data_IF_121641782035
#
_entry.id   IF_121641782035
#
_cell.length_a   1.000
_cell.length_b   1.000
_cell.length_c   1.000
_cell.angle_alpha   90.00
_cell.angle_beta   90.00
_cell.angle_gamma   90.00
#
_symmetry.space_group_name_H-M   'P 1'
#
loop_
_entity.id
_entity.type
_entity.pdbx_description
1 polymer ?
#
# COMPACT_ATOMS: atom_id res chain seq x y z
N UNK A 1 10.80 -13.01 -36.46
CA UNK A 1 10.58 -13.55 -35.08
C UNK A 1 10.30 -12.58 -33.97
N UNK A 2 9.02 -12.07 -33.66
CA UNK A 2 8.86 -10.91 -32.78
C UNK A 2 9.09 -11.51 -30.92
N UNK A 3 9.97 -11.76 -30.40
CA UNK A 3 10.06 -12.10 -29.50
C UNK A 3 8.83 -11.49 -28.00
N UNK A 4 7.89 -12.14 -28.04
CA UNK A 4 6.58 -11.97 -27.20
C UNK A 4 7.65 -11.19 -25.48
N UNK A 5 7.27 -9.94 -25.34
CA UNK A 5 7.67 -9.42 -24.20
C UNK A 5 6.80 -10.29 -23.03
N UNK A 6 8.06 -10.87 -22.68
CA UNK A 6 7.27 -11.85 -21.13
C UNK A 6 6.82 -11.04 -19.93
N UNK A 7 7.17 -9.65 -20.61
CA UNK A 7 7.03 -8.79 -18.94
C UNK A 7 5.34 -8.07 -19.17
N UNK A 8 4.69 -8.59 -20.58
CA UNK A 8 3.62 -7.59 -20.70
C UNK A 8 2.37 -8.04 -19.58
N UNK A 9 2.24 -8.74 -19.26
CA UNK A 9 1.20 -9.12 -18.28
C UNK A 9 2.05 -8.23 -16.72
N UNK A 10 2.75 -8.73 -16.54
CA UNK A 10 4.10 -8.02 -15.83
C UNK A 10 3.52 -5.98 -15.33
N UNK A 11 3.99 -5.61 -16.35
CA UNK A 11 3.74 -4.40 -16.72
C UNK A 11 1.78 -3.98 -16.64
N UNK A 12 1.52 -4.59 -17.38
CA UNK A 12 -0.20 -4.24 -17.01
C UNK A 12 -0.57 -4.58 -15.96
N UNK A 13 -0.45 -5.14 -15.09
CA UNK A 13 -0.69 -5.29 -13.17
C UNK A 13 0.30 -4.45 -12.53
N UNK A 14 1.16 -3.75 -13.07
CA UNK A 14 1.88 -3.34 -12.30
C UNK A 14 1.61 -2.04 -12.48
N UNK A 15 0.96 -1.19 -13.93
CA UNK A 15 0.33 0.13 -14.01
C UNK A 15 -1.07 0.07 -13.24
N UNK A 16 -1.72 -1.14 -13.30
CA UNK A 16 -3.18 -0.93 -12.79
C UNK A 16 -3.32 -0.74 -11.13
N UNK A 17 -2.20 -1.27 -10.52
CA UNK A 17 -1.67 -1.74 -9.46
C UNK A 17 -1.65 0.37 -8.36
N UNK A 18 -0.77 0.54 -9.61
CA UNK A 18 0.23 1.94 -9.38
C UNK A 18 -0.97 2.99 -9.56
N UNK A 19 -2.10 2.84 -10.72
CA UNK A 19 -2.99 3.41 -10.43
C UNK A 19 -4.26 3.53 -9.76
N UNK A 20 -4.36 2.51 -9.18
CA UNK A 20 -5.27 2.52 -8.29
C UNK A 20 -4.42 2.65 -6.70
N UNK A 21 -3.48 2.59 -6.24
CA UNK A 21 -3.09 2.94 -5.01
C UNK A 21 -2.98 4.44 -5.21
N UNK A 22 -2.81 5.32 -6.22
CA UNK A 22 -3.02 7.09 -6.18
C UNK A 22 -4.17 7.48 -6.03
N UNK A 23 -5.54 6.64 -7.14
CA UNK A 23 -7.06 6.93 -7.00
C UNK A 23 -7.32 6.60 -5.60
N UNK A 24 -7.07 5.21 -5.20
CA UNK A 24 -7.48 5.45 -3.36
C UNK A 24 -7.29 6.20 -2.29
N UNK A 25 -5.69 6.73 -2.43
CA UNK A 25 -4.95 7.35 -1.89
C UNK A 25 -5.40 9.38 -1.94
N UNK A 26 -5.58 9.55 -3.30
CA UNK A 26 -6.51 10.65 -3.85
C UNK A 26 -7.52 11.02 -3.25
N UNK A 27 -8.78 10.18 -3.16
CA UNK A 27 -9.83 10.23 -2.81
C UNK A 27 -9.66 10.25 -1.05
N UNK A 28 -8.89 9.13 -0.74
CA UNK A 28 -8.73 9.48 0.67
C UNK A 28 -8.27 11.04 1.13
N UNK A 29 -7.19 11.86 0.05
CA UNK A 29 -7.10 13.26 0.81
C UNK A 29 -7.78 14.19 0.15
N UNK A 30 -9.04 13.77 -0.47
CA UNK A 30 -9.61 15.03 -1.04
C UNK A 30 -10.78 15.22 -0.45
N UNK A 31 -11.65 13.72 0.28
CA UNK A 31 -12.46 14.06 1.12
C UNK A 31 -12.51 13.64 2.86
N UNK A 32 -11.42 12.97 2.65
CA UNK A 32 -11.07 12.26 3.96
C UNK A 32 -10.32 13.15 4.56
N UNK A 33 -9.01 13.19 5.91
CA UNK A 33 -8.31 13.54 6.52
C UNK A 33 -6.73 12.18 6.32
N UNK A 34 -5.58 13.32 6.18
CA UNK A 34 -4.47 12.19 5.97
C UNK A 34 -3.66 12.87 7.18
N UNK A 35 -2.78 11.71 7.87
CA UNK A 35 -2.25 12.23 9.27
C UNK A 35 -1.10 13.44 9.15
N UNK A 36 -1.09 14.31 8.51
CA UNK A 36 -0.34 15.48 9.01
C UNK A 36 -0.06 15.94 9.85
N UNK A 37 -1.07 16.21 10.72
CA UNK A 37 -1.02 16.46 12.04
C UNK A 37 -0.71 15.87 12.80
N UNK A 38 -0.42 14.35 12.47
CA UNK A 38 0.08 13.66 13.78
C UNK A 38 1.55 14.09 13.77
N UNK A 39 2.72 14.71 12.63
CA UNK A 39 3.43 15.30 12.81
C UNK A 39 3.57 16.76 12.99
N UNK A 40 2.96 17.56 12.50
CA UNK A 40 2.92 18.70 12.60
C UNK A 40 2.46 19.48 14.07
N UNK A 41 1.41 19.00 14.78
CA UNK A 41 1.12 18.97 15.81
C UNK A 41 1.63 17.94 17.12
N UNK A 42 3.28 17.18 16.61
CA UNK A 42 4.37 16.78 17.63
C UNK A 42 5.45 17.99 17.61
N UNK A 43 5.18 18.69 19.41
CA UNK A 43 5.84 19.50 19.81
C UNK A 43 7.31 18.96 19.69
N UNK A 44 7.78 17.62 20.19
CA UNK A 44 8.94 17.57 20.61
C UNK A 44 9.95 17.78 19.08
N UNK A 45 9.23 17.13 17.96
CA UNK A 45 9.59 17.20 16.58
C UNK A 45 9.67 18.39 15.83
N UNK A 46 8.56 19.25 16.26
CA UNK A 46 8.11 20.90 15.26
C UNK A 46 8.61 22.12 16.15
N UNK A 47 9.32 21.97 17.38
CA UNK A 47 9.02 23.12 18.30
C UNK A 47 10.64 24.04 17.73
N UNK A 48 11.45 22.69 16.94
CA UNK A 48 12.93 24.21 16.73
C UNK A 48 12.18 24.53 15.44
N UNK A 49 11.34 23.93 14.25
CA UNK A 49 10.80 24.58 13.08
C UNK A 49 10.08 25.95 13.38
N UNK A 50 9.00 25.50 14.14
CA UNK A 50 7.95 26.61 14.91
C UNK A 50 8.39 27.73 15.34
N UNK A 51 9.66 27.80 16.20
CA UNK A 51 10.13 28.54 16.90
C UNK A 51 10.51 29.69 15.36
N UNK A 52 11.73 28.88 14.89
CA UNK A 52 12.78 29.25 13.48
C UNK A 52 11.51 29.96 12.24
N UNK A 53 10.35 29.96 12.70
CA UNK A 53 9.53 30.28 11.80
C UNK A 53 8.58 31.91 12.15
N UNK A 54 8.91 31.64 13.45
CA UNK A 54 8.81 32.86 14.55
C UNK A 54 7.21 32.98 15.30
N UNK A 55 7.19 31.43 15.87
CA UNK A 55 5.59 30.94 16.05
C UNK A 55 6.32 30.72 17.45
N UNK A 56 5.47 31.18 18.42
CA UNK A 56 5.03 30.13 19.99
C UNK A 56 4.64 28.65 19.33
N UNK A 57 4.83 28.13 20.43
CA UNK A 57 3.93 26.57 19.97
C UNK A 57 2.39 26.44 20.02
N UNK A 58 2.16 27.14 21.51
CA UNK A 58 0.74 27.61 21.63
C UNK A 58 -0.03 28.41 21.03
N UNK A 59 0.63 29.55 19.66
CA UNK A 59 -0.04 30.43 19.06
C UNK A 59 0.18 29.18 17.55
N UNK A 60 0.60 28.25 17.38
CA UNK A 60 1.10 27.26 16.46
C UNK A 60 -0.44 26.37 15.68
N UNK A 61 -0.07 25.49 17.31
CA UNK A 61 -1.27 24.64 17.50
C UNK A 61 -2.85 25.41 17.40
N UNK A 62 -2.78 26.35 17.72
CA UNK A 62 -4.18 27.23 18.14
C UNK A 62 -4.65 27.71 16.55
N UNK A 63 -3.86 28.15 15.96
CA UNK A 63 -3.89 28.92 14.56
C UNK A 63 -4.84 28.25 13.78
N UNK A 64 -5.78 28.75 13.43
CA UNK A 64 -7.35 28.54 12.84
C UNK A 64 -6.35 28.60 11.07
N UNK A 65 -5.61 29.12 10.80
CA UNK A 65 -4.55 29.55 9.33
C UNK A 65 -3.73 28.54 9.46
N UNK A 66 -3.18 28.06 10.13
CA UNK A 66 -2.54 27.02 10.53
C UNK A 66 -2.92 25.64 9.77
N UNK A 67 -4.09 25.40 10.56
CA UNK A 67 -4.87 24.61 10.55
C UNK A 67 -5.45 24.59 8.70
N UNK A 68 -5.82 25.91 8.60
CA UNK A 68 -6.51 25.44 6.93
C UNK A 68 -5.23 25.37 6.01
N UNK A 69 -4.21 25.75 6.49
CA UNK A 69 -2.81 25.19 5.38
C UNK A 69 -2.74 23.71 5.45
N UNK A 70 -2.82 22.95 6.81
CA UNK A 70 -2.31 21.62 7.10
C UNK A 70 -3.25 21.17 6.24
N UNK A 71 -4.93 21.80 5.93
CA UNK A 71 -6.03 20.97 5.20
C UNK A 71 -5.43 21.10 3.92
N UNK A 72 -5.20 22.75 3.60
CA UNK A 72 -4.71 22.94 2.04
C UNK A 72 -3.27 21.40 1.46
N UNK A 73 -2.88 21.46 2.13
CA UNK A 73 -1.80 20.59 2.23
C UNK A 73 -2.04 19.01 1.76
N UNK A 74 -2.71 18.62 2.86
CA UNK A 74 -3.66 17.12 2.47
C UNK A 74 -4.26 17.46 1.43
N UNK A 75 -5.55 18.53 1.15
CA UNK A 75 -5.90 18.56 -0.26
C UNK A 75 -4.42 18.14 -2.00
N UNK A 76 -3.65 18.81 -1.49
CA UNK A 76 -2.39 19.13 -2.22
C UNK A 76 -1.92 17.86 -2.87
N UNK A 77 -1.82 16.88 -1.95
CA UNK A 77 -1.25 15.83 -2.46
C UNK A 77 -2.23 14.68 -2.73
N UNK A 78 -3.68 15.18 -1.95
CA UNK A 78 -4.90 14.39 -3.23
C UNK A 78 -4.71 14.77 -4.68
N UNK A 79 -4.50 15.80 -4.78
CA UNK A 79 -4.50 16.18 -6.46
C UNK A 79 -3.06 15.44 -7.13
N UNK A 80 -2.00 15.82 -6.44
CA UNK A 80 -0.82 15.09 -6.59
C UNK A 80 -1.05 12.90 -7.13
N UNK A 81 -1.49 12.93 -6.18
CA UNK A 81 -1.83 11.38 -6.48
C UNK A 81 -3.17 11.56 -7.60
N UNK A 82 -4.16 12.10 -8.08
CA UNK A 82 -4.76 12.03 -8.91
C UNK A 82 -3.43 12.57 -10.45
N UNK A 83 -3.35 13.34 -10.32
CA UNK A 83 -2.28 13.75 -11.13
C UNK A 83 -1.07 12.32 -11.61
N UNK A 84 -0.79 11.76 -10.81
CA UNK A 84 -0.02 10.72 -10.79
C UNK A 84 -0.71 9.53 -11.18
N UNK A 85 -1.75 9.12 -10.92
CA UNK A 85 -2.81 8.20 -11.53
C UNK A 85 -2.26 8.06 -13.06
N UNK A 86 -2.67 9.40 -13.34
CA UNK A 86 -2.68 9.59 -15.14
C UNK A 86 -1.41 9.37 -15.39
N UNK A 87 -0.47 9.93 -14.82
CA UNK A 87 1.21 10.26 -14.92
C UNK A 87 1.51 8.03 -15.40
N UNK A 88 1.09 7.74 -14.36
CA UNK A 88 0.80 5.94 -14.34
C UNK A 88 0.23 5.48 -15.84
N UNK A 89 -0.80 6.05 -16.25
CA UNK A 89 -1.62 5.20 -17.23
C UNK A 89 -0.79 5.89 -18.38
N UNK A 90 -0.52 7.18 -18.20
CA UNK A 90 0.51 7.85 -19.76
C UNK A 90 2.00 7.58 -19.99
N UNK A 91 2.37 6.85 -18.53
CA UNK A 91 4.20 6.40 -18.69
C UNK A 91 4.35 5.56 -19.83
N UNK A 92 5.17 5.88 -21.04
CA UNK A 92 6.13 5.36 -22.05
C UNK A 92 7.69 5.60 -22.11
N UNK A 93 8.51 5.08 -22.51
CA UNK A 93 9.56 5.08 -22.71
C UNK A 93 10.20 6.42 -23.01
N UNK A 94 10.60 7.41 -22.43
CA UNK A 94 10.98 8.54 -23.02
C UNK A 94 10.07 10.05 -22.75
N UNK A 95 8.78 9.61 -22.03
CA UNK A 95 8.05 10.66 -21.64
C UNK A 95 8.49 11.04 -19.63
N UNK A 96 10.01 11.71 -19.29
CA UNK A 96 10.39 12.27 -18.52
C UNK A 96 9.48 12.76 -17.01
N UNK A 97 8.29 13.81 -17.51
CA UNK A 97 7.85 14.08 -17.25
C UNK A 97 6.70 13.39 -16.31
N UNK A 98 6.40 11.82 -16.64
CA UNK A 98 5.64 11.26 -16.55
C UNK A 98 5.92 10.50 -15.29
N UNK A 99 7.59 10.71 -15.49
CA UNK A 99 8.42 9.61 -14.55
C UNK A 99 8.62 10.33 -13.15
N UNK A 100 8.86 11.72 -13.57
CA UNK A 100 8.87 12.97 -12.20
C UNK A 100 7.85 13.36 -11.67
N UNK A 101 6.57 13.15 -11.80
CA UNK A 101 5.51 13.12 -11.49
C UNK A 101 4.97 11.80 -10.48
N UNK A 102 5.75 10.36 -11.16
CA UNK A 102 5.17 9.15 -10.27
C UNK A 102 6.31 9.08 -9.33
N UNK A 103 7.52 9.49 -9.51
CA UNK A 103 8.45 9.56 -8.41
C UNK A 103 8.03 10.98 -7.26
N UNK A 104 7.54 11.86 -7.64
CA UNK A 104 7.33 12.76 -6.25
C UNK A 104 5.92 12.17 -5.80
N UNK A 105 4.79 11.53 -6.40
CA UNK A 105 3.57 10.67 -5.87
C UNK A 105 4.50 9.65 -4.97
N UNK A 106 5.19 8.76 -5.45
CA UNK A 106 5.58 8.08 -4.64
C UNK A 106 6.44 8.37 -3.39
N UNK A 107 7.23 9.46 -3.46
CA UNK A 107 7.95 9.86 -2.34
C UNK A 107 6.65 10.90 -1.06
N UNK A 108 5.56 11.16 -1.95
CA UNK A 108 4.47 11.50 -1.16
C UNK A 108 3.62 10.12 -0.50
N UNK A 109 3.78 8.76 -0.89
CA UNK A 109 3.37 7.68 -0.46
C UNK A 109 4.32 6.72 0.55
N UNK A 110 5.71 7.30 0.17
CA UNK A 110 6.75 6.91 1.65
C UNK A 110 6.33 8.17 2.83
N UNK A 111 6.08 9.19 2.38
CA UNK A 111 6.22 10.01 3.63
C UNK A 111 4.85 9.70 4.22
N UNK A 112 3.30 9.13 3.39
CA UNK A 112 2.36 9.24 4.16
C UNK A 112 2.36 7.76 5.22
N UNK A 113 3.36 6.89 4.71
CA UNK A 113 3.30 5.59 5.22
C UNK A 113 4.37 6.14 6.44
N UNK A 114 5.28 7.06 6.43
CA UNK A 114 5.77 7.44 7.70
C UNK A 114 4.66 8.05 8.41
N UNK A 115 4.24 8.60 8.92
CA UNK A 115 2.94 9.23 9.24
C UNK A 115 2.07 8.48 9.53
N UNK A 116 1.99 7.41 9.30
CA UNK A 116 0.63 6.46 9.74
C UNK A 116 1.61 5.60 10.94
N UNK A 117 3.08 5.30 10.48
CA UNK A 117 3.73 4.88 11.39
C UNK A 117 4.20 5.96 12.33
N UNK A 118 4.42 7.00 12.56
CA UNK A 118 3.97 7.51 13.85
C UNK A 118 2.69 7.55 14.57
N UNK A 119 1.62 7.69 13.61
CA UNK A 119 0.26 7.69 14.38
C UNK A 119 0.17 5.89 15.26
N UNK A 120 1.13 5.15 14.73
CA UNK A 120 1.10 3.67 15.47
C UNK A 120 2.25 3.44 16.37
N UNK A 121 2.48 4.70 17.16
CA UNK A 121 3.76 4.64 17.77
C UNK A 121 5.25 4.01 17.42
N UNK A 122 5.65 4.56 16.17
CA UNK A 122 6.71 4.10 15.78
C UNK A 122 6.90 2.27 15.28
N UNK A 123 5.59 1.62 15.36
CA UNK A 123 5.43 0.39 15.15
C UNK A 123 6.06 0.04 13.12
N UNK A 124 7.00 -0.38 13.21
CA UNK A 124 7.80 -0.57 11.68
C UNK A 124 6.85 -1.20 10.95
N UNK A 125 6.41 -2.70 11.58
CA UNK A 125 5.42 -3.10 11.03
C UNK A 125 4.63 -2.25 10.18
N UNK A 126 4.01 -0.84 10.64
CA UNK A 126 3.18 -0.42 9.84
C UNK A 126 3.83 -0.15 8.80
N UNK A 127 4.74 0.70 8.90
CA UNK A 127 5.60 1.09 7.98
C UNK A 127 5.57 -0.02 6.35
N UNK A 128 6.20 -0.90 6.92
CA UNK A 128 5.94 -2.00 5.70
C UNK A 128 5.38 -2.92 5.23
N UNK A 129 4.28 -2.81 6.10
CA UNK A 129 2.89 -2.80 5.48
C UNK A 129 2.08 -2.24 3.78
N UNK A 130 2.80 -0.83 4.26
CA UNK A 130 2.75 -0.41 3.19
C UNK A 130 3.72 -0.58 1.61
N UNK A 131 4.56 -1.77 1.97
CA UNK A 131 6.02 -1.58 0.88
C UNK A 131 5.11 -2.01 -0.48
N UNK A 132 3.98 -2.84 -0.61
CA UNK A 132 3.37 -2.51 -1.92
C UNK A 132 2.58 -1.41 -2.20
N UNK A 133 2.35 -0.71 -1.70
CA UNK A 133 1.88 0.89 -1.80
C UNK A 133 2.87 1.58 -2.61
N UNK A 134 3.39 1.92 -1.98
CA UNK A 134 4.66 3.11 -2.31
C UNK A 134 5.76 2.26 -3.12
N UNK A 135 5.84 0.40 -3.41
CA UNK A 135 6.54 0.10 -3.82
C UNK A 135 6.15 -0.37 -5.69
N UNK A 136 4.72 -0.10 -5.54
CA UNK A 136 3.87 -0.35 -6.81
C UNK A 136 4.40 1.09 -7.78
N UNK A 137 4.43 1.81 -7.32
CA UNK A 137 4.98 3.05 -8.81
C UNK A 137 6.87 2.88 -9.01
N UNK A 138 7.78 2.59 -7.72
CA UNK A 138 8.82 2.28 -8.07
C UNK A 138 9.47 1.11 -8.93
N UNK A 139 8.40 0.37 -8.48
CA UNK A 139 8.51 -1.23 -10.04
C UNK A 139 8.25 -0.70 -10.81
N UNK A 140 7.05 -0.27 -11.59
CA UNK A 140 6.70 0.23 -12.55
C UNK A 140 7.82 1.09 -12.92
N UNK A 141 8.11 2.26 -12.15
CA UNK A 141 9.14 3.07 -12.86
C UNK A 141 10.47 2.39 -13.86
N UNK A 142 10.91 1.30 -12.23
CA UNK A 142 12.13 0.26 -12.78
C UNK A 142 11.53 -0.39 -14.05
N UNK A 143 10.61 -1.02 -14.07
CA UNK A 143 10.09 -2.01 -15.01
C UNK A 143 10.41 -1.15 -16.55
N UNK A 144 9.62 -0.37 -16.70
CA UNK A 144 9.51 0.88 -17.88
C UNK A 144 10.69 1.56 -18.27
N UNK A 145 12.10 1.24 -17.73
CA UNK A 145 12.94 1.29 -18.31
C UNK A 145 13.93 0.35 -18.84
N UNK A 146 13.26 -1.15 -18.75
CA UNK A 146 14.08 -2.33 -19.15
C UNK A 146 13.42 -3.10 -20.31
N UNK A 147 13.91 -3.36 -21.06
CA UNK A 147 13.27 -4.57 -21.98
C UNK A 147 12.62 -6.34 -21.69
N UNK A 148 13.00 -6.53 -20.62
CA UNK A 148 13.04 -7.87 -19.73
C UNK A 148 12.91 -7.75 -18.16
N UNK A 149 12.34 -8.21 -17.45
CA UNK A 149 12.32 -8.56 -15.79
C UNK A 149 14.20 -8.89 -15.93
N UNK A 150 14.81 -8.06 -14.90
CA UNK A 150 15.79 -8.13 -14.23
C UNK A 150 15.71 -9.07 -13.16
N UNK A 151 16.94 -10.14 -12.45
CA UNK A 151 17.28 -10.97 -10.86
C UNK A 151 16.80 -9.44 -10.20
N UNK A 152 17.81 -8.30 -9.81
CA UNK A 152 17.51 -8.00 -9.25
C UNK A 152 15.89 -6.65 -8.87
N UNK A 153 15.01 -7.19 -10.01
CA UNK A 153 13.69 -6.54 -10.41
C UNK A 153 13.08 -7.49 -9.53
N UNK A 154 12.98 -9.14 -9.87
CA UNK A 154 12.33 -10.43 -9.36
C UNK A 154 12.45 -10.07 -7.79
N UNK A 155 13.47 -10.10 -7.57
CA UNK A 155 13.71 -10.05 -6.09
C UNK A 155 13.31 -8.77 -4.98
N UNK A 156 12.91 -7.41 -6.28
CA UNK A 156 12.49 -6.40 -5.07
C UNK A 156 11.18 -6.78 -4.95
N UNK A 157 10.42 -7.08 -6.19
CA UNK A 157 8.91 -7.51 -6.45
C UNK A 157 8.80 -8.50 -5.34
N UNK A 158 9.59 -9.87 -4.97
CA UNK A 158 9.29 -10.97 -4.49
C UNK A 158 9.66 -9.80 -2.90
N UNK A 159 10.61 -9.31 -2.40
CA UNK A 159 10.86 -8.70 -1.11
C UNK A 159 9.69 -7.86 -1.08
N UNK A 160 9.26 -6.77 -1.54
CA UNK A 160 7.81 -5.81 -1.52
C UNK A 160 6.38 -6.68 -1.39
N UNK A 161 6.53 -7.92 -2.02
CA UNK A 161 5.53 -8.91 -1.36
C UNK A 161 5.78 -9.48 -0.28
N UNK A 162 6.58 -10.13 0.07
CA UNK A 162 7.29 -10.47 1.22
C UNK A 162 7.08 -9.36 2.37
N UNK A 163 7.41 -8.21 2.53
CA UNK A 163 7.21 -7.35 3.36
C UNK A 163 6.10 -7.00 3.75
N UNK A 164 5.01 -6.79 2.99
CA UNK A 164 3.81 -6.59 3.05
C UNK A 164 3.38 -7.39 3.83
N UNK A 165 3.11 -9.02 3.36
CA UNK A 165 2.35 -9.96 4.11
C UNK A 165 2.94 -10.10 5.51
N UNK A 166 4.53 -10.16 5.50
CA UNK A 166 4.74 -10.09 7.07
C UNK A 166 4.13 -8.94 7.76
N UNK A 167 4.20 -8.00 7.53
CA UNK A 167 3.86 -7.12 7.96
C UNK A 167 2.66 -6.85 8.46
N UNK A 168 1.83 -7.15 7.44
CA UNK A 168 0.29 -7.23 8.08
C UNK A 168 -0.02 -8.52 8.59
N UNK A 169 0.81 -9.69 8.55
CA UNK A 169 0.64 -11.13 9.57
C UNK A 169 1.10 -10.69 10.89
N UNK A 170 1.92 -9.62 11.22
CA UNK A 170 2.40 -9.45 12.37
C UNK A 170 0.89 -8.22 13.05
N UNK A 171 0.12 -7.75 13.10
CA UNK A 171 -0.99 -7.74 12.66
C UNK A 171 -2.20 -8.66 13.15
N UNK A 172 -2.11 -9.12 12.06
CA UNK A 172 -2.79 -10.35 12.25
C UNK A 172 -3.10 -11.43 13.35
N UNK A 173 -1.60 -11.94 13.53
CA UNK A 173 -0.85 -12.79 14.46
C UNK A 173 -0.98 -12.17 15.74
N UNK A 174 -1.57 -10.69 15.92
CA UNK A 174 -1.29 -10.14 17.69
C UNK A 174 -0.03 -9.69 17.89
N UNK A 175 1.18 -10.11 17.55
CA UNK A 175 2.31 -9.71 17.58
C UNK A 175 2.63 -8.06 17.77
N UNK A 176 1.74 -7.32 16.61
CA UNK A 176 1.45 -5.80 17.34
C UNK A 176 0.02 -5.94 17.78
N UNK A 177 -0.52 -4.62 18.43
CA UNK A 177 -2.23 -4.48 18.60
C UNK A 177 -2.46 -4.71 17.78
N UNK A 178 -3.72 -5.88 17.75
CA UNK A 178 -4.90 -6.28 16.21
C UNK A 178 -5.65 -4.56 16.48
N UNK A 179 -5.35 -4.20 15.12
CA UNK A 179 -6.32 -2.76 14.79
C UNK A 179 -7.91 -3.55 15.20
N UNK A 180 -8.60 -2.66 15.73
CA UNK A 180 -10.24 -3.30 16.10
C UNK A 180 -11.17 -3.92 14.82
N UNK A 181 -10.84 -2.54 14.01
CA UNK A 181 -11.22 -2.85 12.56
C UNK A 181 -11.37 -4.64 12.05
N UNK A 182 -10.28 -4.94 11.96
CA UNK A 182 -9.71 -6.42 11.61
C UNK A 182 -10.87 -7.42 12.15
N UNK A 183 -10.65 -7.24 13.29
CA UNK A 183 -11.47 -7.73 14.77
C UNK A 183 -12.87 -7.82 14.11
N UNK A 184 -13.47 -6.87 14.12
CA UNK A 184 -15.16 -6.15 13.47
C UNK A 184 -15.32 -7.10 11.96
N UNK A 185 -14.49 -6.53 11.22
CA UNK A 185 -14.65 -6.84 9.60
C UNK A 185 -14.64 -8.32 9.56
N UNK A 186 -13.50 -9.10 10.29
CA UNK A 186 -14.19 -10.72 10.17
C UNK A 186 -14.83 -11.08 10.79
N UNK A 187 -15.68 -10.16 12.30
CA UNK A 187 -16.89 -10.86 12.94
C UNK A 187 -17.81 -10.75 11.74
N UNK A 188 -17.91 -9.15 11.30
CA UNK A 188 -19.19 -8.70 10.68
C UNK A 188 -19.50 -10.02 9.44
N UNK A 189 -18.18 -9.95 8.54
CA UNK A 189 -18.35 -10.54 7.42
C UNK A 189 -18.44 -11.87 7.37
N UNK A 190 -18.24 -12.94 8.17
CA UNK A 190 -18.27 -14.15 7.90
C UNK A 190 -18.92 -14.62 9.29
N UNK A 191 -19.71 -13.80 10.05
CA UNK A 191 -20.82 -13.84 11.30
C UNK A 191 -19.89 -14.86 12.12
N UNK A 192 -18.98 -14.48 12.73
CA UNK A 192 -18.06 -15.11 13.52
C UNK A 192 -18.37 -14.58 15.44
N UNK A 193 -18.12 -15.22 16.09
CA UNK A 193 -17.37 -14.96 17.30
C UNK A 193 -16.62 -13.89 17.25
N UNK A 194 -16.17 -13.33 18.06
CA UNK A 194 -14.84 -12.67 18.40
C UNK A 194 -13.54 -13.78 18.82
N UNK A 195 -13.90 -14.70 19.56
CA UNK A 195 -12.72 -15.80 19.67
C UNK A 195 -12.42 -16.70 18.45
N UNK A 196 -13.24 -17.01 17.44
CA UNK A 196 -13.26 -17.66 16.10
C UNK A 196 -12.71 -16.54 15.33
N UNK A 197 -12.87 -15.42 15.57
CA UNK A 197 -12.22 -14.10 14.44
C UNK A 197 -11.06 -13.96 14.72
N UNK A 198 -10.53 -14.36 16.44
CA UNK A 198 -9.01 -13.93 16.56
C UNK A 198 -7.98 -15.76 15.57
N UNK A 199 -9.13 -16.41 15.89
CA UNK A 199 -8.65 -17.76 15.93
C UNK A 199 -7.48 -17.63 14.23
N UNK A 200 -9.18 -17.08 13.41
CA UNK A 200 -8.59 -17.04 11.94
C UNK A 200 -7.85 -16.00 11.65
N UNK A 201 -7.73 -14.82 12.38
CA UNK A 201 -6.44 -14.11 12.19
C UNK A 201 -5.18 -14.17 12.58
N UNK A 202 -4.98 -15.45 13.71
CA UNK A 202 -4.16 -15.90 13.87
C UNK A 202 -3.58 -16.94 13.06
N UNK A 203 -4.08 -17.80 12.50
CA UNK A 203 -3.92 -18.74 11.14
C UNK A 203 -3.93 -17.79 10.19
N UNK A 204 -4.13 -16.65 9.88
CA UNK A 204 -3.96 -16.35 8.61
C UNK A 204 -2.44 -15.55 8.64
N UNK A 205 -2.24 -14.91 9.76
CA UNK A 205 -1.00 -14.21 9.87
C UNK A 205 -0.07 -15.29 9.97
N UNK A 206 -0.21 -16.43 10.55
CA UNK A 206 0.75 -17.79 10.29
C UNK A 206 1.03 -17.88 8.93
N UNK A 207 0.27 -18.14 8.07
CA UNK A 207 0.15 -18.34 6.67
C UNK A 207 1.12 -16.80 5.93
N UNK A 208 0.86 -16.12 6.36
CA UNK A 208 1.07 -14.26 5.43
C UNK A 208 2.65 -14.91 5.51
N UNK A 209 3.26 -15.54 7.28
CA UNK A 209 4.73 -15.22 7.39
C UNK A 209 5.15 -16.73 6.30
N UNK A 210 4.78 -17.56 6.61
CA UNK A 210 5.15 -18.94 5.82
C UNK A 210 5.11 -18.78 3.55
N UNK A 211 4.14 -18.02 3.94
CA UNK A 211 4.04 -17.35 2.08
C UNK A 211 5.29 -16.40 2.10
N UNK A 212 5.53 -15.40 2.62
CA UNK A 212 7.08 -14.68 2.65
C UNK A 212 7.90 -15.32 2.79
N UNK A 213 7.99 -16.20 4.05
CA UNK A 213 9.22 -17.02 3.55
C UNK A 213 9.59 -17.63 2.04
N UNK A 214 8.35 -18.74 1.73
CA UNK A 214 8.54 -19.20 0.33
C UNK A 214 8.92 -17.71 -1.10
N UNK A 215 8.49 -16.85 -0.62
CA UNK A 215 8.64 -15.99 -1.72
C UNK A 215 10.07 -15.39 -1.64
N UNK A 216 10.85 -15.25 -0.64
CA UNK A 216 12.34 -15.49 -0.61
C UNK A 216 13.42 -16.44 -1.25
N UNK A 217 12.61 -17.71 -0.69
CA UNK A 217 13.45 -18.98 -1.14
C UNK A 217 13.82 -18.90 -2.37
N UNK A 218 14.91 -19.57 -2.83
CA UNK A 218 14.95 -19.72 -4.91
C UNK A 218 14.09 -20.88 -5.08
N UNK A 219 13.02 -21.71 -4.53
CA UNK A 219 12.32 -22.74 -5.27
C UNK A 219 10.40 -22.48 -5.94
N UNK A 220 11.01 -22.47 -6.84
CA UNK A 220 9.88 -22.20 -7.65
C UNK A 220 8.29 -22.70 -7.38
N UNK A 221 8.07 -23.53 -7.10
CA UNK A 221 6.84 -24.46 -6.89
C UNK A 221 6.21 -23.52 -5.70
N UNK A 222 7.46 -23.30 -4.70
CA UNK A 222 6.71 -22.56 -3.03
C UNK A 222 6.60 -21.39 -3.50
N UNK A 223 6.81 -20.66 -4.41
CA UNK A 223 6.98 -19.32 -4.91
C UNK A 223 5.72 -18.99 -5.46
N UNK A 224 5.41 -19.56 -6.67
CA UNK A 224 4.27 -19.60 -7.54
C UNK A 224 2.80 -20.02 -6.25
N UNK A 225 3.04 -21.32 -5.35
CA UNK A 225 1.64 -21.25 -4.30
C UNK A 225 1.97 -19.95 -3.70
N UNK A 226 3.00 -19.33 -3.08
CA UNK A 226 2.94 -17.96 -2.58
C UNK A 226 2.48 -17.18 -3.10
N UNK A 227 2.78 -16.96 -4.26
CA UNK A 227 1.85 -15.84 -5.04
C UNK A 227 0.51 -16.02 -5.16
N UNK A 228 0.02 -17.50 -5.47
CA UNK A 228 -1.55 -17.34 -5.59
C UNK A 228 -2.39 -17.31 -4.21
N UNK A 229 -1.51 -17.62 -3.17
CA UNK A 229 -1.96 -17.40 -1.53
C UNK A 229 -2.08 -15.75 -1.58
N UNK A 230 -1.60 -15.02 -2.21
CA UNK A 230 -1.35 -13.47 -1.99
C UNK A 230 -2.26 -12.90 -2.34
N UNK A 231 -2.38 -13.52 -4.06
CA UNK A 231 -3.39 -13.32 -4.85
C UNK A 231 -5.50 -12.78 -3.98
N UNK A 232 -5.21 -14.15 -3.84
CA UNK A 232 -6.82 -14.68 -3.02
C UNK A 232 -6.48 -14.11 -1.75
N UNK A 233 -6.10 -13.77 -0.83
CA UNK A 233 -5.52 -13.69 0.32
C UNK A 233 -5.51 -11.96 0.40
N UNK A 234 -4.57 -11.20 -0.50
CA UNK A 234 -4.54 -9.98 -0.83
C UNK A 234 -5.75 -8.87 -1.36
N UNK A 235 -6.90 -10.18 -2.18
CA UNK A 235 -7.93 -10.01 -2.56
C UNK A 235 -8.87 -9.91 -1.98
N UNK A 236 -8.92 -11.06 -0.77
CA UNK A 236 -9.99 -10.90 0.11
C UNK A 236 -10.09 -10.36 0.87
N UNK A 237 -8.90 -9.97 1.87
CA UNK A 237 -8.86 -8.52 2.75
C UNK A 237 -8.85 -7.01 2.11
N UNK A 238 -8.59 -6.65 0.60
CA UNK A 238 -8.63 -5.76 0.37
C UNK A 238 -10.15 -5.26 -0.07
N UNK A 239 -11.04 -6.53 0.01
CA UNK A 239 -12.62 -6.51 -0.71
C UNK A 239 -13.07 -6.66 0.61
N UNK A 240 -12.86 -7.08 1.59
CA UNK A 240 -13.31 -7.65 3.13
C UNK A 240 -14.15 -6.09 4.06
N UNK A 241 -13.41 -4.76 3.50
CA UNK A 241 -13.79 -3.71 4.65
C UNK A 241 -15.62 -3.24 3.66
N UNK A 242 -15.73 -3.62 1.98
CA UNK A 242 -16.67 -2.81 1.46
C UNK A 242 -17.48 -4.08 2.06
N UNK A 243 -17.17 -5.63 1.95
CA UNK A 243 -17.60 -6.52 1.98
C UNK A 243 -18.57 -6.86 3.74
N UNK A 244 -17.71 -6.43 4.78
CA UNK A 244 -18.28 -6.54 6.02
C UNK A 244 -19.51 -5.30 6.39
N UNK A 245 -18.93 -4.55 5.78
CA UNK A 245 -19.93 -2.84 6.12
C UNK A 245 -20.88 -2.91 5.29
N UNK A 246 -21.52 -3.66 3.93
CA UNK A 246 -22.63 -3.57 3.21
C UNK A 246 -23.71 -3.73 4.33
N UNK A 247 -24.02 -4.75 5.33
CA UNK A 247 -24.32 -5.03 6.13
C UNK A 247 -25.06 -4.32 7.20
N UNK A 248 -24.02 -3.90 7.90
CA UNK A 248 -24.26 -2.83 9.07
C UNK A 248 -24.34 -1.48 8.80
N UNK A 249 -24.22 -1.08 7.35
CA UNK A 249 -24.20 0.26 7.06
C UNK A 249 -24.62 0.85 5.98
N UNK A 250 -25.71 1.64 5.56
CA UNK A 250 -26.19 2.69 4.32
C UNK A 250 -24.88 2.66 3.22
N UNK A 251 -25.55 2.11 2.23
CA UNK A 251 -24.96 1.88 0.93
C UNK A 251 -23.66 3.06 0.29
N UNK A 252 -24.19 4.50 0.69
CA UNK A 252 -23.85 5.67 0.34
C UNK A 252 -22.75 5.86 1.41
N UNK A 253 -22.90 5.61 2.48
CA UNK A 253 -21.52 5.58 3.52
C UNK A 253 -20.48 4.24 3.27
N UNK A 254 -21.01 3.40 2.75
CA UNK A 254 -20.16 2.26 2.44
C UNK A 254 -19.58 2.77 0.99
N UNK A 255 -19.68 3.75 -0.06
CA UNK A 255 -19.63 3.61 -1.02
C UNK A 255 -18.52 4.77 -0.75
N UNK A 256 -18.64 6.04 0.27
CA UNK A 256 -17.97 7.01 0.40
C UNK A 256 -16.37 6.54 1.40
N UNK A 257 -17.05 5.66 2.05
CA UNK A 257 -16.02 5.56 3.75
C UNK A 257 -14.95 4.30 3.16
N UNK A 258 -15.60 3.42 2.60
CA UNK A 258 -14.85 1.93 2.38
C UNK A 258 -14.10 1.82 1.29
N UNK A 259 -14.69 2.15 0.14
CA UNK A 259 -14.39 2.03 -1.29
C UNK A 259 -12.82 2.43 -1.35
N UNK A 260 -12.62 3.59 -1.25
CA UNK A 260 -11.17 3.96 -1.44
C UNK A 260 -10.51 3.18 -0.32
N UNK A 261 -10.77 2.59 0.72
CA UNK A 261 -9.59 2.08 1.37
C UNK A 261 -9.57 0.62 1.00
N UNK A 262 -10.66 -0.47 -0.05
CA UNK A 262 -10.55 -1.23 -0.71
C UNK A 262 -9.19 -1.35 -2.08
N UNK A 263 -9.49 0.28 -2.56
CA UNK A 263 -9.35 0.37 -3.71
C UNK A 263 -7.52 0.80 -3.48
N UNK A 264 -7.00 1.72 -2.60
CA UNK A 264 -5.54 1.86 -2.38
C UNK A 264 -4.76 0.66 -1.93
N UNK A 265 -5.12 -0.59 -1.42
CA UNK A 265 -4.94 -2.17 -1.28
C UNK A 265 -4.95 -2.45 -2.29
N UNK A 266 -5.47 -2.69 -3.44
CA UNK A 266 -5.43 -3.28 -4.68
C UNK A 266 -3.59 -3.60 -4.92
N UNK A 267 -3.14 -2.84 -4.83
CA UNK A 267 -1.67 -3.50 -5.02
C UNK A 267 -0.86 -4.86 -4.19
N UNK A 268 -2.12 -5.05 -3.34
CA UNK A 268 -1.38 -6.67 -2.65
C UNK A 268 -1.90 -7.34 -2.88
N UNK A 269 -2.75 -7.51 -4.20
CA UNK A 269 -2.79 -8.50 -5.06
C UNK A 269 -2.73 -8.58 -6.55
N UNK A 270 -2.86 -7.27 -7.20
CA UNK A 270 -2.42 -6.79 -8.28
C UNK A 270 -0.86 -7.08 -8.66
N UNK A 271 -0.12 -6.66 -7.62
CA UNK A 271 1.55 -7.08 -7.91
C UNK A 271 2.04 -8.71 -8.08
N UNK A 272 1.28 -9.55 -7.17
CA UNK A 272 1.07 -10.60 -7.01
C UNK A 272 0.89 -11.48 -7.95
N UNK A 273 -0.71 -11.25 -8.57
CA UNK A 273 -1.20 -11.42 -9.88
C UNK A 273 -0.10 -11.35 -11.25
N UNK A 274 0.50 -10.05 -11.16
CA UNK A 274 1.34 -9.68 -12.46
C UNK A 274 2.63 -10.47 -12.25
N UNK A 275 3.35 -11.05 -11.04
CA UNK A 275 4.41 -11.56 -10.82
C UNK A 275 3.97 -13.07 -11.36
N UNK A 276 2.75 -13.86 -10.91
CA UNK A 276 2.43 -15.40 -10.94
C UNK A 276 2.45 -15.52 -12.51
N UNK A 277 1.91 -13.92 -13.47
CA UNK A 277 1.24 -14.49 -14.38
C UNK A 277 2.67 -14.10 -15.32
N UNK A 278 3.53 -13.42 -15.29
CA UNK A 278 4.71 -13.11 -15.52
C UNK A 278 5.78 -14.12 -15.58
N UNK A 279 5.24 -15.51 -14.78
CA UNK A 279 6.02 -16.53 -14.32
C UNK A 279 7.48 -16.48 -13.35
N UNK A 280 7.37 -15.21 -12.52
CA UNK A 280 8.61 -14.97 -11.45
C UNK A 280 8.11 -15.96 -10.42
N UNK A 281 8.91 -16.47 -9.97
CA UNK A 281 10.48 -16.78 -10.14
C UNK A 281 10.72 -17.16 -11.70
N UNK A 282 12.02 -16.21 -12.01
CA UNK A 282 12.06 -16.83 -13.37
C UNK A 282 13.32 -17.92 -13.55
N UNK A 283 13.89 -18.04 -14.69
CA UNK A 283 14.66 -19.08 -14.55
C UNK A 283 15.93 -19.14 -13.39
N UNK A 284 16.54 -20.00 -12.43
CA UNK A 284 17.72 -19.87 -11.96
C UNK A 284 18.71 -20.37 -13.57
N UNK A 285 18.97 -19.76 -14.09
CA UNK A 285 19.74 -20.00 -15.13
C UNK A 285 20.88 -21.04 -14.88
N UNK A 286 20.86 -22.08 -14.39
CA UNK A 286 22.15 -22.96 -14.08
C UNK A 286 23.69 -22.43 -15.27
N UNK A 287 24.62 -21.69 -14.30
CA UNK A 287 25.86 -20.91 -14.91
C UNK A 287 26.22 -22.63 -14.85
#
# INVERSE_FOLDING_TARGET
MTVKKTDGPLLFWLRWATIFVFLGRAWQHLYWDAPFRALLWDESMMSGLVSGLGWSWSDWVTSATVNANIDLAVRGFGVLYVVAAAAAYLLQPGRRWASVVLWLGTLGLVFLSFLYTKEKFYHLGQFFEYSLQFGSPLLLLWLNGLRRVSLPLEWAIRLAIALTFTCHGLYAFGFYPRPVNFTSMVMDGLWLSQENAIILLEIAGTLDFIVAFFLLLPWRPGARVALAYCVIWGGLTAFARIWSYLWVSPLDTVLLQWVHESVYRWPHFLVPLGALLAGLPLPRRRS
#
